data_IF_295747573552
#
_entry.id   IF_295747573552
#
_cell.length_a   1.000
_cell.length_b   1.000
_cell.length_c   1.000
_cell.angle_alpha   90.00
_cell.angle_beta   90.00
_cell.angle_gamma   90.00
#
_symmetry.space_group_name_H-M   'P 1'
#
loop_
_entity.id
_entity.type
_entity.pdbx_description
1 polymer ?
#
# COMPACT_ATOMS: atom_id res chain seq x y z
N UNK A 1 13.02 -4.44 -10.25
CA UNK A 1 14.13 -4.12 -9.41
C UNK A 1 14.23 -2.69 -9.31
N UNK A 2 14.43 -1.55 -9.94
CA UNK A 2 14.60 -0.23 -10.10
C UNK A 2 13.42 0.03 -9.36
N UNK A 3 12.08 0.04 -10.08
CA UNK A 3 10.82 0.57 -9.52
C UNK A 3 10.72 0.09 -7.61
N UNK A 4 11.33 -1.24 -6.79
CA UNK A 4 11.68 -1.20 -5.76
C UNK A 4 12.57 -0.61 -5.14
N UNK A 5 13.74 -0.52 -5.90
CA UNK A 5 14.53 0.83 -5.15
C UNK A 5 13.76 2.49 -4.70
N UNK A 6 13.37 2.66 -6.27
CA UNK A 6 12.81 4.13 -6.42
C UNK A 6 12.00 4.17 -4.99
N UNK A 7 10.76 3.26 -4.86
CA UNK A 7 9.59 3.30 -3.80
C UNK A 7 10.15 3.42 -3.06
N UNK A 8 11.58 2.42 -2.49
CA UNK A 8 12.32 2.61 -0.86
C UNK A 8 12.70 3.91 -0.60
N UNK A 9 13.54 4.48 -1.75
CA UNK A 9 14.10 5.81 -1.62
C UNK A 9 13.24 6.89 -1.24
N UNK A 10 12.24 6.68 -2.38
CA UNK A 10 11.24 8.03 -1.56
C UNK A 10 10.22 7.52 0.05
N UNK A 11 10.23 6.40 0.07
CA UNK A 11 9.54 6.54 1.51
C UNK A 11 10.55 6.45 2.52
N UNK A 12 11.56 5.96 2.23
CA UNK A 12 12.57 6.81 3.40
C UNK A 12 13.11 8.47 3.35
N UNK A 13 12.98 8.86 1.99
CA UNK A 13 13.19 10.02 2.08
C UNK A 13 11.86 11.10 2.84
N UNK A 14 10.77 10.27 2.72
CA UNK A 14 9.20 11.05 3.15
C UNK A 14 9.17 10.77 4.92
N UNK A 15 10.27 9.86 5.50
CA UNK A 15 10.38 9.92 6.89
C UNK A 15 11.92 10.69 7.58
N UNK A 16 12.21 11.02 6.49
CA UNK A 16 13.86 11.93 7.09
C UNK A 16 13.94 12.88 8.03
N UNK A 17 12.31 13.56 8.12
CA UNK A 17 12.09 13.90 8.77
C UNK A 17 11.85 13.99 10.22
N UNK A 18 11.90 12.31 10.79
CA UNK A 18 11.12 11.98 11.52
C UNK A 18 11.91 12.17 13.04
N UNK A 19 11.68 12.73 14.10
CA UNK A 19 12.64 12.53 15.26
C UNK A 19 11.58 11.93 16.05
N UNK A 20 12.18 11.17 17.78
CA UNK A 20 13.28 10.91 17.42
C UNK A 20 14.60 9.75 16.96
N UNK A 21 15.75 9.66 17.36
CA UNK A 21 16.71 8.81 16.77
C UNK A 21 16.12 7.23 16.37
N UNK A 22 15.67 7.32 17.70
CA UNK A 22 15.41 5.63 17.97
C UNK A 22 14.07 5.37 16.90
N UNK A 23 13.05 6.22 17.34
CA UNK A 23 12.22 5.56 16.52
C UNK A 23 12.20 5.80 14.78
N UNK A 24 13.06 6.66 14.57
CA UNK A 24 13.64 6.85 13.20
C UNK A 24 14.48 5.40 12.22
N UNK A 25 15.22 5.00 13.46
CA UNK A 25 16.02 3.59 13.38
C UNK A 25 14.85 2.75 13.06
N UNK A 26 13.40 2.45 14.25
CA UNK A 26 12.72 1.42 13.85
C UNK A 26 12.16 1.45 12.55
N UNK A 27 11.27 2.77 12.08
CA UNK A 27 11.15 2.86 10.73
C UNK A 27 12.22 2.97 9.63
N UNK A 28 12.95 2.97 9.68
CA UNK A 28 13.95 2.77 8.51
C UNK A 28 14.56 1.20 8.31
N UNK A 29 14.86 0.48 9.77
CA UNK A 29 14.48 -1.42 9.59
C UNK A 29 13.46 -1.73 9.61
N UNK A 30 12.34 -1.15 9.46
CA UNK A 30 10.74 -1.93 8.57
C UNK A 30 11.08 -1.69 7.41
N UNK A 31 11.40 -0.57 6.69
CA UNK A 31 11.76 -0.33 4.99
C UNK A 31 12.52 -1.25 4.24
N UNK A 32 13.56 -1.72 5.25
CA UNK A 32 14.86 -2.66 4.85
C UNK A 32 14.23 -3.76 4.41
N UNK A 33 13.55 -4.05 5.70
CA UNK A 33 12.43 -5.95 5.16
C UNK A 33 11.16 -5.83 4.48
N UNK A 34 10.85 -4.99 4.51
CA UNK A 34 9.22 -5.24 4.25
C UNK A 34 9.96 -5.23 2.30
N UNK A 35 8.50 -5.65 1.82
CA UNK A 35 8.14 -5.51 0.46
C UNK A 35 7.43 -4.50 -0.07
N UNK A 36 8.43 -4.08 -1.10
CA UNK A 36 7.93 -3.04 -2.05
C UNK A 36 6.96 -3.12 -3.13
N UNK A 37 5.98 -4.59 -2.91
CA UNK A 37 5.15 -4.89 -3.77
C UNK A 37 3.86 -3.54 -4.26
N UNK A 38 3.20 -2.89 -2.94
CA UNK A 38 2.38 -1.60 -2.93
C UNK A 38 2.59 -0.98 -3.79
N UNK A 39 3.99 0.16 -3.37
CA UNK A 39 4.62 0.95 -4.23
C UNK A 39 5.10 0.59 -5.60
N UNK A 40 5.75 -0.35 -6.35
CA UNK A 40 5.88 -0.87 -7.50
C UNK A 40 4.74 -0.72 -8.18
N UNK A 41 3.43 -1.61 -7.62
CA UNK A 41 2.26 -1.33 -8.40
C UNK A 41 1.71 0.24 -8.90
N UNK A 42 1.84 0.90 -7.83
CA UNK A 42 1.85 2.40 -8.26
C UNK A 42 2.54 2.74 -9.30
N UNK A 43 3.78 2.73 -9.37
CA UNK A 43 4.93 3.08 -10.44
C UNK A 43 4.40 2.25 -11.55
N UNK A 44 4.16 0.95 -11.99
CA UNK A 44 3.74 0.15 -12.93
C UNK A 44 2.45 0.80 -13.06
N UNK A 45 1.61 1.08 -12.44
CA UNK A 45 0.06 1.17 -12.89
C UNK A 45 0.27 2.69 -14.03
N UNK A 46 1.25 3.80 -13.35
CA UNK A 46 1.11 5.16 -14.25
C UNK A 46 1.81 4.79 -15.39
N UNK A 47 2.99 4.05 -15.86
CA UNK A 47 3.72 3.69 -16.48
C UNK A 47 3.03 2.83 -17.93
N UNK A 48 1.77 2.44 -17.48
CA UNK A 48 1.07 1.58 -17.96
C UNK A 48 0.04 2.13 -18.82
N UNK A 49 -0.22 3.10 -18.50
CA UNK A 49 -1.09 4.51 -19.35
C UNK A 49 -0.16 5.35 -19.87
N UNK A 50 0.78 5.81 -19.44
CA UNK A 50 2.09 6.69 -19.57
C UNK A 50 3.28 5.96 -20.17
N UNK A 51 3.76 5.13 -20.93
CA UNK A 51 4.34 4.35 -21.06
C UNK A 51 5.93 5.92 -21.03
N UNK A 52 5.64 7.41 -20.88
CA UNK A 52 7.18 8.07 -21.11
C UNK A 52 6.93 8.71 -19.46
N UNK A 53 6.20 8.36 -18.55
CA UNK A 53 5.90 9.14 -17.70
C UNK A 53 7.40 9.24 -16.56
N UNK A 54 7.60 10.48 -16.09
CA UNK A 54 8.73 10.69 -15.29
C UNK A 54 8.45 10.07 -13.76
N UNK A 55 8.92 8.97 -13.54
CA UNK A 55 8.67 8.65 -12.12
C UNK A 55 8.93 8.72 -11.27
N UNK A 56 9.64 9.67 -11.10
CA UNK A 56 10.32 10.45 -9.83
C UNK A 56 9.14 11.63 -9.67
N UNK A 57 7.78 11.71 -10.23
CA UNK A 57 6.77 12.43 -9.78
C UNK A 57 5.80 11.81 -9.10
N UNK A 58 5.98 10.42 -9.32
CA UNK A 58 4.67 9.55 -9.18
C UNK A 58 5.65 9.37 -7.80
N UNK A 59 7.27 8.96 -7.46
CA UNK A 59 7.20 8.32 -6.74
C UNK A 59 6.95 8.91 -4.94
N UNK A 60 6.55 9.98 -5.05
CA UNK A 60 6.01 10.19 -3.21
C UNK A 60 4.55 9.69 -3.14
N UNK A 61 3.79 8.97 -4.31
CA UNK A 61 2.67 8.26 -4.30
C UNK A 61 2.75 6.98 -4.10
N UNK A 62 3.76 6.74 -4.68
CA UNK A 62 4.09 4.99 -4.48
C UNK A 62 4.65 5.06 -3.03
N UNK A 63 5.67 6.13 -2.44
CA UNK A 63 5.75 6.04 -1.08
C UNK A 63 4.44 6.06 -0.10
N UNK A 64 3.64 6.97 -0.72
CA UNK A 64 2.06 7.18 0.37
C UNK A 64 1.44 5.80 0.75
N UNK A 65 1.17 4.99 -0.59
CA UNK A 65 0.72 3.47 -0.58
C UNK A 65 1.57 2.74 -0.11
N UNK A 66 2.90 2.64 0.16
CA UNK A 66 3.99 1.94 0.84
C UNK A 66 3.82 1.96 2.17
N UNK A 67 3.64 3.46 2.82
CA UNK A 67 3.64 3.39 3.99
C UNK A 67 2.78 3.29 5.05
N UNK A 68 0.99 3.41 3.92
CA UNK A 68 -0.05 2.83 4.54
C UNK A 68 -0.02 1.37 4.52
N UNK A 69 0.58 0.79 3.80
CA UNK A 69 0.54 -0.97 3.75
C UNK A 69 1.20 -0.89 5.13
N UNK A 70 2.83 -0.47 5.26
CA UNK A 70 3.34 -1.00 5.91
C UNK A 70 2.80 -1.00 7.63
N UNK A 71 2.22 0.59 7.82
CA UNK A 71 1.63 0.75 9.25
C UNK A 71 0.19 -0.06 9.46
N UNK A 72 -0.47 -0.15 8.61
CA UNK A 72 -1.73 -1.13 8.92
C UNK A 72 -1.08 -3.01 8.94
N UNK A 73 -0.36 -3.18 7.87
CA UNK A 73 -0.06 -4.21 8.59
C UNK A 73 0.92 -4.80 9.77
N UNK A 74 1.93 -3.31 10.25
CA UNK A 74 2.26 -3.34 11.35
C UNK A 74 1.38 -3.37 12.62
N UNK A 75 0.03 -2.71 12.26
CA UNK A 75 -1.15 -2.51 13.15
C UNK A 75 -1.76 -3.90 13.56
N UNK A 76 -1.80 -5.07 12.25
CA UNK A 76 -2.80 -5.79 12.09
C UNK A 76 -1.41 -6.65 13.54
N UNK A 77 -0.29 -6.82 12.77
CA UNK A 77 0.65 -7.99 13.65
C UNK A 77 0.57 -7.14 15.13
N UNK A 78 0.74 -6.38 15.63
CA UNK A 78 0.62 -5.65 16.83
C UNK A 78 -0.65 -6.07 17.93
N UNK A 79 -2.15 -5.77 17.05
CA UNK A 79 -3.42 -6.32 17.39
C UNK A 79 -3.51 -7.52 17.88
N UNK A 80 -2.32 -8.59 16.37
CA UNK A 80 -2.62 -10.04 16.84
C UNK A 80 -1.84 -10.80 18.28
N UNK A 81 -0.72 -10.25 18.33
CA UNK A 81 0.45 -10.77 19.19
C UNK A 81 0.45 -10.10 20.12
N UNK A 82 -0.21 -8.87 20.06
CA UNK A 82 -0.01 -8.06 21.95
C UNK A 82 0.84 -8.11 22.53
N UNK A 83 1.76 -7.70 21.99
CA UNK A 83 3.51 -7.51 22.89
C UNK A 83 3.68 -7.05 24.31
N UNK A 84 3.16 -6.01 24.11
CA UNK A 84 3.11 -5.57 26.07
C UNK A 84 2.24 -6.62 27.05
N UNK A 85 1.33 -7.51 26.71
CA UNK A 85 1.00 -8.40 27.54
C UNK A 85 2.20 -9.43 27.84
N UNK A 86 3.21 -10.03 26.89
CA UNK A 86 3.91 -10.41 27.40
C UNK A 86 5.66 -10.26 27.62
N UNK A 87 5.97 -8.90 27.57
CA UNK A 87 6.45 -8.14 28.00
C UNK A 87 7.52 -8.52 29.36
N UNK A 88 9.07 -9.28 28.97
CA UNK A 88 9.65 -9.44 29.61
C UNK A 88 9.98 -8.99 30.61
N UNK A 89 10.80 -7.48 29.74
CA UNK A 89 11.49 -6.21 30.53
C UNK A 89 10.82 -5.15 30.20
N UNK A 90 11.71 -3.88 30.96
CA UNK A 90 11.43 -2.76 30.24
C UNK A 90 11.91 -2.55 28.62
N UNK A 91 12.85 -3.01 28.49
CA UNK A 91 13.52 -2.61 26.85
C UNK A 91 12.42 -3.38 25.72
N UNK A 92 11.76 -4.45 26.30
CA UNK A 92 10.88 -5.27 25.07
C UNK A 92 9.40 -4.61 25.47
N UNK A 93 9.01 -3.73 26.52
CA UNK A 93 7.96 -2.94 26.79
C UNK A 93 7.95 -1.56 25.51
N UNK A 94 9.19 -0.99 25.75
CA UNK A 94 9.94 -0.04 25.13
C UNK A 94 9.71 -0.04 23.48
N UNK A 95 10.23 -1.40 23.23
CA UNK A 95 10.48 -1.95 21.78
C UNK A 95 8.60 -1.82 20.98
N UNK A 96 8.00 -2.49 21.78
CA UNK A 96 6.28 -2.39 21.36
C UNK A 96 5.57 -1.16 21.62
N UNK A 97 5.96 -0.35 22.81
CA UNK A 97 5.64 1.24 22.73
C UNK A 97 6.19 2.10 21.33
N UNK A 98 7.08 1.44 20.91
CA UNK A 98 7.81 2.00 19.63
C UNK A 98 7.40 1.39 18.16
N UNK A 99 7.04 0.66 18.25
CA UNK A 99 6.27 -0.15 17.11
C UNK A 99 4.44 0.81 16.86
N UNK A 100 4.42 0.52 18.01
CA UNK A 100 2.75 1.16 17.85
C UNK A 100 3.32 2.42 17.41
N UNK A 101 3.87 3.52 17.91
CA UNK A 101 4.56 5.04 17.11
C UNK A 101 4.58 5.15 15.85
N UNK A 102 5.62 3.59 15.35
CA UNK A 102 5.99 3.31 14.01
C UNK A 102 4.80 3.18 13.12
N UNK A 103 4.20 2.08 13.35
CA UNK A 103 2.52 2.27 12.68
C UNK A 103 1.69 3.43 12.74
N UNK A 104 1.49 4.32 13.71
CA UNK A 104 1.15 5.49 13.59
C UNK A 104 1.59 6.46 12.44
N UNK A 105 2.85 6.67 12.71
CA UNK A 105 3.77 7.40 11.64
C UNK A 105 3.81 6.77 10.26
N UNK A 106 3.81 5.66 9.90
CA UNK A 106 3.86 5.38 8.89
C UNK A 106 2.77 5.16 8.13
N UNK A 107 1.08 5.34 8.51
CA UNK A 107 0.08 5.39 8.04
C UNK A 107 -0.26 7.06 8.15
N UNK A 108 -0.34 7.58 9.00
CA UNK A 108 -0.08 9.08 9.16
C UNK A 108 0.77 9.90 7.87
N UNK A 109 1.73 9.18 7.35
CA UNK A 109 3.15 9.94 6.76
C UNK A 109 2.09 9.42 5.28
N UNK A 110 1.72 8.34 4.97
CA UNK A 110 1.13 7.91 3.82
C UNK A 110 0.14 8.69 3.52
N UNK A 111 -0.67 9.18 4.88
CA UNK A 111 -1.98 9.96 4.35
C UNK A 111 -1.91 11.40 3.66
N UNK A 112 -0.56 11.75 4.59
CA UNK A 112 0.05 13.13 3.92
C UNK A 112 0.27 13.30 2.70
N UNK A 113 1.29 12.48 2.23
CA UNK A 113 1.72 12.30 0.78
C UNK A 113 0.24 12.37 -0.24
N UNK A 114 -0.49 11.66 -0.20
CA UNK A 114 -1.63 11.01 -0.76
C UNK A 114 -2.44 12.74 -0.43
N UNK A 115 -2.71 13.38 0.71
CA UNK A 115 -3.91 14.28 0.75
C UNK A 115 -4.38 15.11 -0.68
N UNK A 116 -3.64 15.72 -1.52
CA UNK A 116 -3.82 15.82 -2.66
C UNK A 116 -3.91 15.47 -3.95
N UNK A 117 -3.90 14.39 -3.73
CA UNK A 117 -4.56 13.14 -4.65
C UNK A 117 -5.64 12.74 -4.92
N UNK A 118 -6.54 12.61 -5.94
CA UNK A 118 -7.58 11.70 -5.98
C UNK A 118 -7.95 10.55 -4.98
N UNK A 119 -6.68 9.62 -4.65
CA UNK A 119 -6.33 8.46 -4.27
C UNK A 119 -6.79 8.46 -2.67
N UNK A 120 -6.36 9.69 -2.01
CA UNK A 120 -6.51 9.84 -0.97
C UNK A 120 -8.05 9.84 -0.65
N UNK A 121 -8.54 10.89 -1.36
CA UNK A 121 -10.36 11.07 -0.99
C UNK A 121 -11.10 9.97 -1.13
N UNK A 122 -10.94 9.31 -2.05
CA UNK A 122 -11.51 8.12 -2.49
C UNK A 122 -11.09 6.53 -1.94
N UNK A 123 -9.68 6.14 -2.21
CA UNK A 123 -9.01 5.47 -2.09
C UNK A 123 -8.84 4.74 -0.38
N UNK A 124 -7.70 5.69 0.01
CA UNK A 124 -6.72 5.58 1.08
C UNK A 124 -7.43 5.86 2.56
N UNK A 125 -9.19 6.34 2.56
CA UNK A 125 -9.66 6.26 3.55
C UNK A 125 -10.29 4.99 3.64
N UNK A 126 -11.05 4.51 2.32
CA UNK A 126 -11.55 3.25 2.54
C UNK A 126 -10.97 2.09 3.01
N UNK A 127 -9.90 1.87 2.28
CA UNK A 127 -8.34 1.11 3.00
C UNK A 127 -8.32 1.07 4.07
N UNK A 128 -8.56 1.94 5.13
CA UNK A 128 -8.49 2.08 6.57
C UNK A 128 -9.69 1.71 7.32
N UNK A 129 -10.98 1.79 6.27
CA UNK A 129 -11.83 2.09 6.95
C UNK A 129 -12.39 0.70 7.07
N UNK A 130 -12.03 -0.02 5.83
CA UNK A 130 -12.20 -1.74 5.52
C UNK A 130 -11.55 -2.37 6.44
N UNK A 131 -10.13 -2.27 6.36
CA UNK A 131 -9.07 -2.98 8.07
C UNK A 131 -9.76 -2.47 9.28
N UNK A 132 -10.29 -1.66 8.99
CA UNK A 132 -10.65 -1.57 10.98
C UNK A 132 -12.03 -2.23 11.00
N UNK A 133 -12.91 -2.19 10.55
CA UNK A 133 -13.90 -2.97 10.19
C UNK A 133 -13.34 -4.57 10.61
N UNK A 134 -12.99 -5.48 9.53
CA UNK A 134 -12.36 -6.50 9.22
C UNK A 134 -11.46 -6.65 10.70
N UNK A 135 -10.85 -5.44 11.38
CA UNK A 135 -10.09 -6.16 12.47
C UNK A 135 -11.00 -6.30 13.59
N UNK A 136 -12.16 -5.57 13.95
CA UNK A 136 -13.20 -5.40 15.03
C UNK A 136 -14.06 -6.96 14.92
N UNK A 137 -14.57 -7.27 13.18
CA UNK A 137 -14.96 -8.17 12.98
C UNK A 137 -14.43 -9.45 13.18
N UNK A 138 -13.44 -9.37 13.10
CA UNK A 138 -12.09 -10.72 13.41
C UNK A 138 -12.42 -10.79 15.38
N UNK A 139 -12.27 -9.86 16.09
CA UNK A 139 -12.64 -10.32 17.42
C UNK A 139 -13.69 -11.08 17.66
N UNK A 140 -14.86 -11.17 16.99
CA UNK A 140 -16.50 -11.47 16.87
C UNK A 140 -16.35 -12.75 16.51
N UNK A 141 -15.65 -13.28 15.59
CA UNK A 141 -15.55 -15.08 14.73
C UNK A 141 -14.11 -15.46 14.47
N UNK A 142 -14.75 -17.05 14.86
CA UNK A 142 -13.36 -17.80 14.40
C UNK A 142 -12.69 -18.18 13.06
N UNK A 143 -13.35 -17.50 11.97
CA UNK A 143 -13.33 -17.45 10.79
C UNK A 143 -12.72 -16.49 10.08
N UNK A 144 -11.27 -16.30 10.56
CA UNK A 144 -10.52 -14.98 10.38
C UNK A 144 -9.30 -14.84 9.22
N UNK A 145 -9.37 -15.94 8.95
CA UNK A 145 -8.36 -15.82 7.99
C UNK A 145 -8.80 -15.41 6.45
N UNK A 146 -9.79 -15.49 6.37
CA UNK A 146 -9.82 -14.33 4.77
C UNK A 146 -10.35 -12.98 5.38
N UNK A 147 -10.75 -12.66 6.34
CA UNK A 147 -10.69 -10.65 6.86
C UNK A 147 -9.23 -10.16 6.87
N UNK A 148 -8.16 -11.51 7.00
CA UNK A 148 -7.28 -10.46 6.99
C UNK A 148 -6.38 -10.10 5.84
N UNK A 149 -7.17 -11.45 4.32
CA UNK A 149 -6.64 -11.10 2.92
C UNK A 149 -7.45 -9.47 2.72
N UNK A 150 -7.49 -9.49 3.11
CA UNK A 150 -8.50 -8.09 2.33
C UNK A 150 -7.50 -6.66 2.44
N UNK A 151 -7.02 -6.96 3.85
CA UNK A 151 -5.92 -5.51 3.29
C UNK A 151 -4.56 -5.65 2.18
N UNK A 152 -4.38 -6.17 1.72
CA UNK A 152 -3.69 -6.57 0.73
C UNK A 152 -4.07 -6.29 -0.79
N UNK A 153 -5.84 -6.68 -0.55
CA UNK A 153 -6.44 -6.76 -1.85
C UNK A 153 -7.15 -5.22 -1.83
N UNK A 154 -7.32 -4.59 -0.70
CA UNK A 154 -7.26 -3.02 -0.76
C UNK A 154 -6.21 -1.98 -0.59
N UNK A 155 -5.30 -3.05 -0.48
CA UNK A 155 -4.15 -1.91 -0.98
C UNK A 155 -3.51 -1.84 -2.20
N UNK A 156 -3.95 -2.54 -3.17
CA UNK A 156 -3.96 -3.09 -4.31
C UNK A 156 -4.62 -2.35 -5.19
N UNK A 157 -5.75 -2.25 -4.47
CA UNK A 157 -6.86 -1.26 -5.48
C UNK A 157 -6.40 0.17 -5.17
N UNK A 158 -6.03 0.38 -3.54
CA UNK A 158 -5.24 1.92 -3.54
C UNK A 158 -4.14 2.14 -4.69
N UNK A 159 -3.35 0.96 -5.01
CA UNK A 159 -2.28 1.30 -5.47
C UNK A 159 -2.62 1.98 -6.87
N UNK A 160 -3.64 1.12 -7.54
CA UNK A 160 -3.36 1.39 -8.94
C UNK A 160 -4.61 2.88 -9.05
N UNK A 161 -4.77 2.44 -8.06
CA UNK A 161 -5.72 4.45 -7.87
C UNK A 161 -4.78 5.84 -7.62
N UNK A 162 -3.74 5.19 -7.27
CA UNK A 162 -2.66 6.44 -6.62
C UNK A 162 -1.97 6.24 -8.20
N UNK A 163 -1.74 5.07 -9.03
CA UNK A 163 -0.86 5.48 -10.30
C UNK A 163 -1.79 5.86 -11.36
N UNK A 164 -2.86 5.55 -11.59
CA UNK A 164 -3.45 5.63 -12.39
C UNK A 164 -3.91 7.13 -12.94
N UNK A 165 -4.69 7.59 -11.68
CA UNK A 165 -5.03 8.90 -11.56
C UNK A 165 -3.54 9.77 -11.55
N UNK A 166 -2.35 9.65 -11.25
CA UNK A 166 -1.67 10.15 -11.53
C UNK A 166 -1.00 10.77 -12.77
N UNK A 167 -1.52 10.07 -13.73
CA UNK A 167 -0.91 10.69 -15.67
C UNK A 167 -2.71 11.03 -15.63
N UNK A 168 -3.50 11.32 -15.09
CA UNK A 168 -4.86 11.64 -15.43
C UNK A 168 -5.27 10.77 -16.06
N UNK A 169 -5.08 9.35 -15.52
CA UNK A 169 -6.47 8.05 -16.14
C UNK A 169 -7.43 7.75 -15.42
N UNK A 170 -8.10 7.06 -15.30
CA UNK A 170 -9.50 6.80 -14.69
C UNK A 170 -9.14 5.50 -14.19
N UNK A 171 -9.97 5.20 -13.37
CA UNK A 171 -9.72 3.42 -12.52
C UNK A 171 -11.05 2.86 -12.88
N UNK A 172 -10.94 1.92 -13.76
CA UNK A 172 -12.88 1.24 -13.96
C UNK A 172 -12.72 0.28 -12.80
N UNK A 173 -13.97 -0.48 -12.78
CA UNK A 173 -14.30 -1.40 -11.53
C UNK A 173 -13.40 -2.92 -12.54
N UNK A 174 -13.07 -2.83 -13.32
CA UNK A 174 -12.80 -3.94 -14.30
C UNK A 174 -10.97 -4.26 -13.78
N UNK A 175 -10.57 -3.13 -13.29
CA UNK A 175 -8.75 -2.72 -12.77
C UNK A 175 -9.26 -3.14 -11.54
N UNK A 176 -9.68 -2.63 -10.79
CA UNK A 176 -9.85 -2.72 -9.15
C UNK A 176 -10.14 -3.56 -8.83
N UNK A 177 -11.11 -4.67 -9.69
CA UNK A 177 -11.41 -6.26 -9.72
C UNK A 177 -9.79 -7.30 -9.76
N UNK A 178 -9.26 -7.01 -10.57
CA UNK A 178 -7.97 -7.49 -11.52
C UNK A 178 -6.86 -6.80 -10.30
N UNK A 179 -6.93 -5.92 -9.61
CA UNK A 179 -5.95 -5.47 -8.64
C UNK A 179 -5.87 -6.28 -7.79
N UNK A 180 -7.39 -6.59 -6.49
CA UNK A 180 -7.56 -6.77 -5.66
C UNK A 180 -7.35 -8.51 -6.04
N UNK A 181 -7.97 -9.13 -6.83
CA UNK A 181 -7.30 -10.55 -7.48
C UNK A 181 -5.86 -10.71 -7.38
N UNK A 182 -4.78 -9.80 -7.26
CA UNK A 182 -3.46 -10.12 -7.88
C UNK A 182 -3.07 -10.38 -5.92
N UNK A 183 -3.84 -9.81 -4.98
CA UNK A 183 -3.01 -10.02 -3.93
C UNK A 183 -4.07 -11.50 -3.06
N UNK A 184 -4.99 -11.83 -3.56
CA UNK A 184 -5.50 -13.20 -2.96
C UNK A 184 -5.12 -14.22 -2.74
N UNK A 185 -3.93 -14.57 -3.25
CA UNK A 185 -3.16 -15.59 -3.15
C UNK A 185 -2.39 -15.66 -2.26
N UNK A 186 -2.48 -14.47 -1.64
CA UNK A 186 -0.77 -13.93 -0.40
C UNK A 186 -1.65 -13.87 0.63
N UNK A 187 -0.93 -14.76 1.75
CA UNK A 187 -1.34 -14.29 3.39
C UNK A 187 -0.72 -13.37 4.16
N UNK A 188 -0.79 -11.92 4.49
CA UNK A 188 -0.48 -12.09 5.74
C UNK A 188 1.42 -11.00 4.78
N UNK A 189 1.59 -11.21 4.33
CA UNK A 189 3.16 -10.98 4.00
C UNK A 189 2.95 -10.45 2.69
N UNK A 190 3.41 -10.02 1.87
CA UNK A 190 3.41 -9.56 0.24
C UNK A 190 4.75 -10.27 -0.18
N UNK A 191 5.07 -11.08 -1.57
CA UNK A 191 6.21 -11.71 -2.12
C UNK A 191 6.72 -10.21 -2.38
N UNK A 192 8.16 -10.70 -2.84
CA UNK A 192 8.78 -9.38 -3.66
C UNK A 192 8.24 -8.86 -5.07
N UNK A 193 8.11 -7.78 -5.43
CA UNK A 193 7.19 -7.31 -6.31
C UNK A 193 7.51 -8.05 -7.85
N UNK A 194 8.68 -8.62 -8.20
CA UNK A 194 9.18 -9.86 -9.13
C UNK A 194 8.09 -11.06 -9.11
N UNK A 195 7.99 -11.55 -7.74
CA UNK A 195 6.66 -12.48 -7.93
C UNK A 195 5.40 -12.30 -8.10
N UNK A 196 5.22 -11.17 -6.98
CA UNK A 196 3.76 -10.79 -7.25
C UNK A 196 3.07 -10.24 -8.55
N UNK A 197 3.86 -9.67 -9.41
CA UNK A 197 3.81 -8.67 -10.68
C UNK A 197 4.29 -9.30 -11.67
N UNK A 198 3.80 -10.10 -12.50
CA UNK A 198 4.09 -10.76 -13.70
C UNK A 198 4.65 -9.41 -14.76
N UNK A 199 5.51 -9.98 -15.73
CA UNK A 199 5.74 -8.83 -16.93
C UNK A 199 4.43 -8.17 -17.23
N UNK A 200 3.19 -9.39 -17.44
CA UNK A 200 2.21 -8.86 -18.43
C UNK A 200 1.26 -7.69 -17.22
N UNK A 201 1.63 -7.87 -16.10
CA UNK A 201 0.44 -6.93 -15.19
C UNK A 201 0.54 -5.62 -16.18
N UNK A 202 1.55 -4.84 -16.52
CA UNK A 202 1.21 -3.65 -17.50
C UNK A 202 0.53 -3.20 -18.48
N UNK A 203 0.49 -4.67 -19.23
CA UNK A 203 -0.64 -4.86 -20.54
C UNK A 203 -2.07 -5.22 -19.84
N UNK A 204 -1.94 -5.67 -18.86
CA UNK A 204 -3.33 -5.95 -18.81
C UNK A 204 -3.52 -4.76 -17.48
N UNK A 205 -2.99 -3.86 -17.47
CA UNK A 205 -3.63 -2.54 -16.84
C UNK A 205 -3.80 -1.72 -17.72
N UNK A 206 -2.95 -1.68 -18.86
CA UNK A 206 -3.52 -0.77 -20.03
C UNK A 206 -4.44 -1.20 -20.57
N UNK A 207 -4.84 -2.31 -21.02
CA UNK A 207 -6.47 -3.00 -21.34
C UNK A 207 -7.22 -2.65 -20.42
N UNK A 208 -6.90 -3.23 -19.70
CA UNK A 208 -8.47 -2.94 -18.85
C UNK A 208 -8.92 -0.60 -18.33
N UNK A 209 -7.69 -0.38 -18.69
CA UNK A 209 -8.32 1.51 -18.25
C UNK A 209 -8.54 1.51 -20.08
N UNK A 210 -7.97 1.67 -21.51
CA UNK A 210 -8.58 1.63 -22.51
C UNK A 210 -9.67 1.59 -22.56
N UNK A 211 -11.06 0.43 -21.77
CA UNK A 211 -11.78 -0.01 -22.37
C UNK A 211 -13.32 1.24 -22.87
N UNK A 212 -12.86 2.28 -21.62
CA UNK A 212 -13.69 3.35 -22.01
C UNK A 212 -13.45 4.06 -23.06
N UNK A 213 -12.75 4.03 -24.62
CA UNK A 213 -12.29 4.71 -25.07
C UNK A 213 -12.75 4.31 -26.28
N UNK A 214 -13.45 2.94 -26.34
CA UNK A 214 -14.24 2.44 -27.60
C UNK A 214 -15.60 2.42 -27.99
N UNK A 215 -16.43 3.27 -26.85
CA UNK A 215 -17.90 3.40 -26.68
C UNK A 215 -18.23 4.41 -27.34
N UNK A 216 -17.67 5.28 -27.17
CA UNK A 216 -17.85 6.89 -27.76
C UNK A 216 -17.95 7.39 -29.42
N UNK A 217 -17.66 6.71 -30.19
CA UNK A 217 -17.33 6.90 -31.45
C UNK A 217 -18.82 6.05 -31.98
N UNK A 218 -19.75 5.41 -31.39
CA UNK A 218 -20.92 5.22 -32.55
C UNK A 218 -22.10 5.90 -31.55
N UNK A 219 -22.45 6.93 -31.88
CA UNK A 219 -24.31 7.20 -32.28
C UNK A 219 -23.98 8.48 -32.54
N UNK A 220 -24.87 8.75 -33.96
CA UNK A 220 -25.37 9.73 -35.02
C UNK A 220 -26.02 10.49 -34.43
#
# INVERSE_FOLDING_TARGET
>A
MEDAVRARDAAREALADIEPEELHAVLDGRLVETSMTPGVLTLTSARALDPVVDLDTIAERAAGVQLIYEGLRLTRTLAHDEPWLAAADLDADLDADLDILAADVLVSRGFYLLARTEAAAERAVETVRAFGRDQTRRESTDENADLDRNLEADIFELAVVAGTTAVGGETPNALLEYAAGLARDYDGELPPAAVVLPETTADRIASLSGDDRVTSVSDR
#
